data_IF_643153105481
#
_entry.id   IF_643153105481
#
_cell.length_a   1.000
_cell.length_b   1.000
_cell.length_c   1.000
_cell.angle_alpha   90.00
_cell.angle_beta   90.00
_cell.angle_gamma   90.00
#
_symmetry.space_group_name_H-M   'P 1'
#
loop_
_entity.id
_entity.type
_entity.pdbx_description
1 polymer ?
#
# COMPACT_ATOMS: atom_id res chain seq x y z
N UNK A 1 -0.88 -2.91 24.49
CA UNK A 1 0.18 -3.57 24.30
C UNK A 1 0.97 -4.00 23.23
N UNK A 2 2.34 -4.21 23.30
CA UNK A 2 2.73 -4.44 22.08
C UNK A 2 2.18 -5.45 21.37
N UNK A 3 1.48 -6.65 21.24
CA UNK A 3 0.65 -7.29 20.28
C UNK A 3 -0.13 -6.97 19.31
N UNK A 4 -0.70 -5.84 20.22
CA UNK A 4 -1.81 -5.43 18.70
C UNK A 4 -0.99 -4.41 17.84
N UNK A 5 0.07 -3.67 18.56
CA UNK A 5 1.18 -3.01 17.41
C UNK A 5 1.26 -3.47 16.50
N UNK A 6 1.78 -4.70 16.74
CA UNK A 6 2.74 -5.70 15.57
C UNK A 6 1.24 -6.10 14.63
N UNK A 7 0.34 -6.91 15.59
CA UNK A 7 -0.69 -7.47 14.54
C UNK A 7 -1.38 -6.10 13.12
N UNK A 8 -1.32 -4.84 13.96
CA UNK A 8 -1.92 -4.11 13.43
C UNK A 8 -0.53 -3.77 12.53
N UNK A 9 0.29 -3.06 12.34
CA UNK A 9 1.29 -3.81 11.19
C UNK A 9 1.31 -4.53 10.49
N UNK A 10 1.45 -6.08 11.11
CA UNK A 10 1.22 -6.76 9.84
C UNK A 10 -0.06 -6.81 9.14
N UNK A 11 -1.19 -6.26 9.56
CA UNK A 11 -2.51 -5.58 9.15
C UNK A 11 -2.57 -5.28 7.57
N UNK A 12 -1.58 -3.72 7.89
CA UNK A 12 -1.58 -2.32 6.89
C UNK A 12 -0.85 -3.32 6.00
N UNK A 13 0.61 -4.14 6.24
CA UNK A 13 1.48 -4.87 5.07
C UNK A 13 0.48 -5.50 4.36
N UNK A 14 -0.34 -6.91 4.64
CA UNK A 14 -0.99 -7.48 3.80
C UNK A 14 -2.52 -6.49 3.14
N UNK A 15 -3.17 -5.39 4.19
CA UNK A 15 -3.81 -4.86 2.91
C UNK A 15 -3.27 -3.80 1.76
N UNK A 16 -1.91 -3.30 1.77
CA UNK A 16 -0.63 -2.99 0.68
C UNK A 16 -0.36 -3.83 -0.33
N UNK A 17 -0.45 -5.37 0.17
CA UNK A 17 -0.70 -6.20 -0.70
C UNK A 17 -1.96 -7.11 -1.43
N UNK A 18 -3.27 -6.80 -0.83
CA UNK A 18 -4.30 -6.93 -1.20
C UNK A 18 -4.48 -5.49 -2.60
N UNK A 19 -4.22 -4.09 -2.34
CA UNK A 19 -4.32 -3.34 -3.11
C UNK A 19 -3.49 -3.50 -4.36
N UNK A 20 -2.40 -3.66 -4.38
CA UNK A 20 -1.90 -4.08 -5.37
C UNK A 20 -2.06 -5.41 -6.22
N UNK A 21 -2.53 -6.89 -5.71
CA UNK A 21 -2.88 -7.48 -6.14
C UNK A 21 -4.39 -6.95 -7.22
N UNK A 22 -5.13 -5.84 -6.49
CA UNK A 22 -6.75 -6.20 -7.04
C UNK A 22 -6.30 -4.41 -8.29
N UNK A 23 -5.09 -4.05 -8.42
CA UNK A 23 -5.08 -3.18 -9.41
C UNK A 23 -4.04 -4.28 -10.38
N UNK A 24 -3.19 -5.09 -10.30
CA UNK A 24 -2.63 -6.62 -10.61
C UNK A 24 -1.79 -6.30 -11.90
N UNK A 25 -2.31 -5.00 -12.54
CA UNK A 25 -1.21 -4.47 -14.00
C UNK A 25 -0.77 -3.13 -13.73
N UNK A 26 0.48 -3.46 -13.88
CA UNK A 26 1.64 -1.87 -13.56
C UNK A 26 0.86 -0.55 -14.32
N UNK A 27 0.27 -0.39 -15.24
CA UNK A 27 -0.52 0.70 -16.05
C UNK A 27 -1.73 1.23 -15.02
N UNK A 28 -2.42 0.04 -14.35
CA UNK A 28 -3.56 0.47 -12.99
C UNK A 28 -2.77 0.73 -12.19
N UNK A 29 -1.54 0.33 -11.36
CA UNK A 29 -1.13 0.49 -10.21
C UNK A 29 -0.40 2.46 -10.52
N UNK A 30 0.12 2.68 -11.60
CA UNK A 30 0.69 3.40 -12.00
C UNK A 30 -0.36 4.87 -11.40
N UNK A 31 -1.68 4.71 -12.69
CA UNK A 31 -2.65 5.39 -12.52
C UNK A 31 -3.24 5.45 -11.31
N UNK A 32 -3.47 4.76 -10.64
CA UNK A 32 -3.84 4.84 -9.36
C UNK A 32 -3.13 5.16 -8.37
N UNK A 33 -1.68 5.12 -7.90
CA UNK A 33 -0.85 5.70 -7.15
C UNK A 33 -1.02 7.45 -7.94
N UNK A 34 -0.43 7.93 -9.22
CA UNK A 34 -0.68 9.37 -9.54
C UNK A 34 -2.45 9.91 -9.16
N UNK A 35 -3.39 9.52 -9.19
CA UNK A 35 -4.75 9.47 -8.41
C UNK A 35 -4.46 10.25 -7.54
N UNK A 36 -4.19 9.54 -6.56
CA UNK A 36 -3.66 9.73 -5.12
C UNK A 36 -2.37 10.92 -4.77
N UNK A 37 -1.86 11.49 -5.97
CA UNK A 37 -0.92 12.44 -6.00
C UNK A 37 -0.04 11.98 -5.40
N UNK A 38 0.90 10.60 -6.32
CA UNK A 38 2.06 10.03 -5.87
C UNK A 38 2.84 10.85 -6.85
N UNK A 39 4.31 10.57 -6.67
CA UNK A 39 5.75 11.48 -7.43
C UNK A 39 5.61 10.72 -8.55
N UNK A 40 6.25 10.76 -9.73
CA UNK A 40 6.18 10.09 -10.58
C UNK A 40 7.50 9.08 -10.48
N UNK A 41 7.98 8.91 -9.80
CA UNK A 41 9.29 8.37 -9.44
C UNK A 41 8.67 7.04 -8.65
N UNK A 42 8.01 7.84 -7.19
CA UNK A 42 7.40 6.15 -6.92
C UNK A 42 6.09 5.91 -7.53
N UNK A 43 5.12 6.05 -8.11
CA UNK A 43 4.52 5.67 -9.44
C UNK A 43 4.81 4.34 -10.14
N UNK A 44 6.27 5.20 -10.91
CA UNK A 44 7.00 4.09 -11.89
C UNK A 44 7.34 2.59 -10.65
N UNK A 45 8.53 3.24 -9.88
CA UNK A 45 8.70 2.10 -8.94
C UNK A 45 7.93 1.48 -8.49
N UNK A 46 6.76 1.91 -8.15
CA UNK A 46 6.32 0.54 -7.27
C UNK A 46 5.20 -0.20 -8.97
N UNK A 47 4.78 0.94 -9.88
CA UNK A 47 4.49 0.13 -10.97
C UNK A 47 5.02 -0.99 -11.39
N UNK A 48 6.75 -0.73 -11.67
CA UNK A 48 7.30 -1.97 -11.93
C UNK A 48 7.64 -2.72 -11.02
N UNK A 49 7.48 -3.05 -10.09
CA UNK A 49 7.15 -4.24 -8.98
C UNK A 49 5.66 -4.73 -8.90
N UNK A 50 4.83 -4.89 -10.55
CA UNK A 50 3.66 -5.51 -10.20
C UNK A 50 3.64 -6.81 -10.00
N UNK A 51 4.66 -7.54 -10.00
CA UNK A 51 4.44 -8.98 -9.94
C UNK A 51 5.10 -9.49 -8.63
N UNK A 52 5.60 -8.41 -7.83
CA UNK A 52 6.07 -8.74 -6.44
C UNK A 52 4.91 -8.22 -5.19
N UNK A 53 3.92 -8.21 -5.24
CA UNK A 53 3.38 -7.89 -4.11
C UNK A 53 3.24 -7.39 -2.73
N UNK A 54 3.69 -9.12 -2.16
CA UNK A 54 4.38 -8.72 -0.85
C UNK A 54 5.45 -7.93 -0.45
N UNK A 55 6.66 -8.20 -1.62
CA UNK A 55 7.88 -7.26 -1.52
C UNK A 55 7.51 -5.63 -1.73
N UNK A 56 6.88 -5.34 -2.82
CA UNK A 56 6.63 -3.96 -3.00
C UNK A 56 5.58 -3.39 -1.56
N UNK A 57 4.46 -3.95 -1.20
CA UNK A 57 3.79 -3.36 -0.11
C UNK A 57 4.43 -3.25 1.46
N UNK A 58 6.17 -3.73 1.34
CA UNK A 58 6.97 -3.34 2.51
C UNK A 58 7.72 -1.82 1.86
N UNK A 59 7.68 -1.72 0.67
CA UNK A 59 8.84 -0.43 -0.13
C UNK A 59 7.63 0.94 -0.20
N UNK A 60 8.36 2.03 -1.18
CA UNK A 60 8.12 3.14 -1.21
C UNK A 60 6.60 3.63 -0.72
N UNK A 61 5.79 2.51 -2.07
CA UNK A 61 4.20 2.67 -1.90
C UNK A 61 3.68 3.04 -0.31
N UNK A 62 4.24 2.67 1.00
CA UNK A 62 4.17 3.18 2.16
C UNK A 62 3.72 4.48 2.08
N UNK A 63 4.05 5.39 1.32
CA UNK A 63 4.01 7.41 1.43
C UNK A 63 2.69 7.17 0.60
N UNK A 64 2.14 6.54 0.24
CA UNK A 64 1.09 6.76 -0.75
C UNK A 64 0.31 6.21 0.08
N UNK A 65 0.04 4.91 0.21
CA UNK A 65 -1.07 3.95 1.05
C UNK A 65 -0.73 4.30 2.43
N UNK A 66 -1.21 5.75 3.13
CA UNK A 66 -0.46 5.77 4.50
C UNK A 66 -1.83 4.98 5.54
N UNK A 67 -1.25 5.46 6.81
CA UNK A 67 -2.01 4.79 7.81
C UNK A 67 -3.64 5.64 7.47
N UNK A 68 -3.10 6.96 7.10
CA UNK A 68 -4.57 7.89 7.02
C UNK A 68 -5.33 7.60 6.00
N UNK A 69 -4.96 6.72 4.63
CA UNK A 69 -5.34 6.19 3.96
C UNK A 69 -6.13 4.97 4.06
N UNK A 70 -5.57 4.23 4.79
CA UNK A 70 -6.51 3.20 5.65
C UNK A 70 -7.71 3.52 6.83
N UNK A 71 -7.69 4.73 7.47
CA UNK A 71 -8.57 5.22 8.32
C UNK A 71 -9.55 5.91 7.52
N UNK A 72 -9.35 6.62 6.43
CA UNK A 72 -10.12 6.86 5.49
C UNK A 72 -11.37 5.20 4.49
N UNK A 73 -11.08 4.56 4.90
CA UNK A 73 -11.36 3.40 4.21
C UNK A 73 -12.12 2.68 5.54
N UNK A 74 -12.02 3.27 7.14
CA UNK A 74 -12.85 2.46 8.29
C UNK A 74 -11.90 1.60 8.65
N UNK A 75 -10.67 1.18 8.32
CA UNK A 75 -9.78 -0.14 8.94
C UNK A 75 -9.75 0.26 10.99
N UNK A 76 -10.00 -0.42 11.37
CA UNK A 76 -9.54 -0.01 12.69
C UNK A 76 -7.88 -0.25 13.62
N UNK A 77 -8.35 0.89 14.09
CA UNK A 77 -7.15 0.95 14.87
C UNK A 77 -6.88 0.01 15.88
N UNK A 78 -6.06 -0.82 16.38
CA UNK A 78 -5.72 -1.79 17.17
C UNK A 78 -4.70 -1.48 18.09
N UNK A 79 -4.03 -0.04 18.05
CA UNK A 79 -3.44 0.23 19.68
C UNK A 79 -3.82 1.68 19.75
#
# INVERSE_FOLDING_TARGET
PKVWRTLEKWLRHRLRAIQLWHWKRPRTIYRGLKAMGASEDVAKQVAGNCHRWWRNSNGVIKIVLTIAYFNGLGVPRLS
#
